data_IF_051061747721
#
_entry.id   IF_051061747721
#
_cell.length_a   1.000
_cell.length_b   1.000
_cell.length_c   1.000
_cell.angle_alpha   90.00
_cell.angle_beta   90.00
_cell.angle_gamma   90.00
#
_symmetry.space_group_name_H-M   'P 1'
#
loop_
_entity.id
_entity.type
_entity.pdbx_description
1 polymer ?
#
# COMPACT_ATOMS: atom_id res chain seq x y z
N UNK A 1 -11.06 -5.70 -8.44
CA UNK A 1 -10.87 -5.18 -7.12
C UNK A 1 -10.38 -5.22 -5.77
N UNK A 2 -9.11 -5.88 -6.14
CA UNK A 2 -8.80 -6.57 -4.91
C UNK A 2 -6.65 -6.65 -5.14
N UNK A 3 -6.42 -5.48 -6.14
CA UNK A 3 -5.09 -5.86 -5.98
C UNK A 3 -3.80 -4.91 -5.04
N UNK A 4 -4.69 -4.08 -4.58
CA UNK A 4 -4.40 -3.09 -3.53
C UNK A 4 -4.39 -3.57 -1.80
N UNK A 5 -3.87 -5.36 -1.53
CA UNK A 5 -3.32 -5.86 -0.50
C UNK A 5 -2.35 -6.11 -0.13
N UNK A 6 -1.71 -6.13 1.23
CA UNK A 6 -0.15 -6.20 1.40
C UNK A 6 -0.05 -8.03 0.95
N UNK A 7 0.80 -8.27 0.39
CA UNK A 7 1.52 -9.72 0.11
C UNK A 7 2.58 -9.78 1.14
N UNK A 8 2.93 -11.31 1.64
CA UNK A 8 4.54 -11.11 1.95
C UNK A 8 5.28 -11.75 0.98
N UNK A 9 6.62 -11.55 0.93
CA UNK A 9 7.11 -12.55 -0.48
C UNK A 9 8.75 -13.07 0.12
N UNK A 10 8.50 -13.52 0.17
CA UNK A 10 9.81 -14.92 0.71
C UNK A 10 11.48 -14.44 -0.38
N UNK A 11 12.25 -13.42 -0.04
CA UNK A 11 13.62 -12.87 -0.83
C UNK A 11 14.69 -13.91 -0.90
N UNK A 12 14.28 -14.93 0.12
CA UNK A 12 15.73 -15.98 -0.02
C UNK A 12 16.05 -15.33 1.64
N UNK A 13 17.27 -16.33 1.99
CA UNK A 13 18.32 -16.28 3.22
C UNK A 13 17.43 -15.02 4.35
N UNK A 14 16.48 -15.98 4.65
CA UNK A 14 15.45 -15.06 5.77
C UNK A 14 14.97 -13.75 5.64
N UNK A 15 15.37 -13.13 4.59
CA UNK A 15 14.55 -11.68 3.83
C UNK A 15 13.39 -11.83 3.57
N UNK A 16 12.00 -10.97 4.75
CA UNK A 16 10.99 -11.36 3.81
C UNK A 16 10.33 -9.96 3.44
N UNK A 17 9.88 -9.73 2.97
CA UNK A 17 9.34 -8.47 2.41
C UNK A 17 7.61 -8.13 2.21
N UNK A 18 7.23 -7.17 2.44
CA UNK A 18 6.22 -6.44 2.34
C UNK A 18 5.73 -5.89 0.60
N UNK A 19 4.97 -6.16 -0.47
CA UNK A 19 4.49 -5.53 -1.39
C UNK A 19 3.28 -5.80 -1.56
N UNK A 20 2.82 -4.64 -2.36
CA UNK A 20 1.85 -3.71 -3.24
C UNK A 20 1.88 -3.24 -4.22
N UNK A 21 0.79 -3.71 -5.12
CA UNK A 21 0.68 -2.44 -6.59
C UNK A 21 -0.59 -2.56 -6.86
N UNK A 22 -0.66 -1.34 -7.60
CA UNK A 22 -2.05 -0.73 -7.82
C UNK A 22 -1.58 0.25 -9.43
N UNK A 23 -2.63 0.12 -10.09
CA UNK A 23 -2.73 0.84 -11.83
C UNK A 23 -2.87 2.48 -10.93
N UNK A 24 -2.02 3.45 -11.27
CA UNK A 24 -1.88 4.84 -11.57
C UNK A 24 -1.82 5.42 -12.33
N UNK A 25 -1.74 4.90 -13.78
CA UNK A 25 -1.77 5.47 -14.79
C UNK A 25 -2.23 7.00 -15.52
N UNK A 26 -2.90 6.86 -14.45
CA UNK A 26 -3.99 8.19 -15.07
C UNK A 26 -3.44 10.01 -14.07
N UNK A 27 -2.41 9.49 -13.18
CA UNK A 27 -1.82 10.52 -12.27
C UNK A 27 -0.47 10.22 -12.52
N UNK A 28 0.06 11.32 -12.32
CA UNK A 28 1.57 12.06 -12.52
C UNK A 28 2.12 11.71 -11.08
N UNK A 29 3.59 11.47 -10.60
CA UNK A 29 4.20 11.12 -9.32
C UNK A 29 3.74 12.19 -8.43
N UNK A 30 3.71 13.49 -9.46
CA UNK A 30 3.67 14.78 -7.89
C UNK A 30 2.18 14.46 -7.88
N UNK A 31 1.55 14.02 -8.22
CA UNK A 31 0.25 14.25 -8.11
C UNK A 31 -0.58 13.06 -7.08
N UNK A 32 0.54 12.21 -6.43
CA UNK A 32 -0.26 10.76 -6.16
C UNK A 32 0.92 11.13 -4.34
N UNK A 33 0.25 10.58 -3.38
CA UNK A 33 0.86 10.52 -2.00
C UNK A 33 0.29 9.38 -1.53
N UNK A 34 1.29 8.76 -1.19
CA UNK A 34 1.78 7.20 -0.19
C UNK A 34 1.83 8.01 1.21
N UNK A 35 1.25 7.51 2.44
CA UNK A 35 0.99 7.80 3.80
C UNK A 35 0.71 6.40 4.77
N UNK A 36 1.47 6.82 5.86
CA UNK A 36 1.43 5.60 6.83
C UNK A 36 0.20 6.34 7.66
N UNK A 37 -0.69 5.99 8.99
CA UNK A 37 -0.85 6.80 9.89
C UNK A 37 -2.10 5.36 10.43
N UNK A 38 -1.18 5.45 11.71
CA UNK A 38 -1.93 4.31 12.80
C UNK A 38 -1.73 2.89 12.17
N UNK A 39 -0.51 2.00 11.32
CA UNK A 39 -0.71 1.11 10.91
C UNK A 39 -1.58 0.72 9.58
N UNK A 40 -2.24 1.60 9.17
CA UNK A 40 -3.03 1.65 7.80
C UNK A 40 -1.98 2.65 7.00
N UNK A 41 -1.55 2.12 5.55
CA UNK A 41 -1.01 2.76 4.14
C UNK A 41 -2.48 3.50 3.70
N UNK A 42 -2.32 4.78 3.55
CA UNK A 42 -2.89 5.21 2.59
C UNK A 42 -2.42 5.97 1.26
N UNK A 43 -3.00 5.52 0.28
CA UNK A 43 -2.69 5.97 -1.36
C UNK A 43 -3.62 6.80 -1.72
N UNK A 44 -3.51 8.53 -1.66
CA UNK A 44 -4.70 9.48 -2.50
C UNK A 44 -3.85 10.18 -3.79
N UNK A 45 -4.41 9.95 -4.53
CA UNK A 45 -4.13 10.82 -6.23
C UNK A 45 -4.99 11.84 -6.20
N UNK A 46 -4.56 12.95 -6.34
CA UNK A 46 -5.56 14.48 -6.83
C UNK A 46 -5.18 14.99 -8.24
N UNK A 47 -6.03 14.46 -9.07
CA UNK A 47 -5.21 15.05 -11.14
C UNK A 47 -6.90 16.31 -11.39
N UNK A 48 -6.20 17.23 -11.71
CA UNK A 48 -6.48 18.32 -11.94
C UNK A 48 -5.81 18.56 -13.56
N UNK A 49 -6.91 18.45 -14.57
CA UNK A 49 -6.64 19.04 -15.81
C UNK A 49 -7.63 20.06 -16.31
N UNK A 50 -7.26 21.25 -17.18
CA UNK A 50 -7.95 22.22 -17.67
C UNK A 50 -7.60 22.98 -18.82
N UNK A 51 -8.03 22.47 -19.87
CA UNK A 51 -8.15 23.31 -21.28
C UNK A 51 -8.49 23.90 -21.70
N UNK A 52 -9.37 24.83 -22.92
CA UNK A 52 -9.91 25.69 -22.99
C UNK A 52 -11.20 25.32 -22.95
N UNK A 53 -11.75 24.32 -23.42
CA UNK A 53 -13.33 23.74 -23.58
C UNK A 53 -13.61 22.54 -22.57
N UNK A 54 -12.24 22.17 -21.72
CA UNK A 54 -12.75 20.92 -20.95
C UNK A 54 -12.12 21.22 -19.42
N UNK A 55 -12.65 20.57 -18.47
CA UNK A 55 -11.68 20.16 -17.05
C UNK A 55 -12.12 19.30 -16.88
N UNK A 56 -11.18 18.70 -16.45
CA UNK A 56 -10.75 16.92 -15.78
C UNK A 56 -10.31 17.10 -14.27
N UNK A 57 -11.17 16.97 -13.45
CA UNK A 57 -11.05 16.58 -12.13
C UNK A 57 -11.05 14.67 -11.98
N UNK A 58 -9.80 13.85 -10.93
CA UNK A 58 -10.11 13.00 -11.13
C UNK A 58 -9.27 12.76 -9.27
N UNK A 59 -9.82 12.32 -8.48
CA UNK A 59 -9.65 11.62 -6.93
C UNK A 59 -9.66 10.08 -6.50
N UNK A 60 -8.31 9.11 -6.37
CA UNK A 60 -7.95 7.70 -5.82
C UNK A 60 -7.80 8.49 -4.49
N UNK A 61 -8.81 7.07 -3.69
CA UNK A 61 -8.52 7.17 -2.15
C UNK A 61 -8.54 5.46 -2.02
N UNK A 62 -7.08 5.21 -1.62
CA UNK A 62 -7.42 4.00 -1.49
C UNK A 62 -6.41 3.65 0.41
N UNK A 63 -6.82 2.51 0.99
CA UNK A 63 -6.09 2.40 2.03
C UNK A 63 -6.27 0.71 2.35
N UNK A 64 -4.94 0.36 3.38
CA UNK A 64 -5.40 -0.91 3.71
C UNK A 64 -4.53 -1.18 5.06
N UNK A 65 -4.49 -1.31 6.33
CA UNK A 65 -3.45 -2.47 6.97
C UNK A 65 -2.55 -2.95 7.22
N UNK A 66 -1.54 -2.33 7.19
CA UNK A 66 -0.10 -3.46 7.34
C UNK A 66 -0.31 -4.43 8.28
N UNK A 67 0.25 -5.61 7.57
CA UNK A 67 0.67 -6.31 8.93
C UNK A 67 1.99 -6.36 9.46
N UNK A 68 1.37 -6.73 11.35
CA UNK A 68 2.30 -6.80 12.07
C UNK A 68 3.79 -7.22 11.76
N UNK A 69 5.08 -6.60 12.19
CA UNK A 69 6.24 -6.68 11.37
C UNK A 69 6.35 -6.31 10.27
N UNK A 70 5.83 -5.30 9.76
CA UNK A 70 6.24 -4.24 8.77
C UNK A 70 7.20 -2.91 9.02
N UNK A 71 8.58 -2.85 8.29
CA UNK A 71 9.47 -1.99 9.08
C UNK A 71 9.24 -0.57 8.21
N UNK A 72 7.42 0.19 8.49
CA UNK A 72 7.42 1.38 8.41
C UNK A 72 8.30 2.46 7.68
N UNK A 73 9.29 2.34 8.62
CA UNK A 73 10.10 3.12 8.86
C UNK A 73 11.49 2.93 7.31
N UNK A 74 11.43 2.02 6.75
CA UNK A 74 11.77 1.94 5.53
C UNK A 74 10.73 1.06 4.29
N UNK A 75 9.81 1.77 4.84
CA UNK A 75 9.04 1.64 3.58
C UNK A 75 8.87 2.70 2.21
N UNK A 76 9.14 1.80 1.13
CA UNK A 76 9.17 2.45 -0.15
C UNK A 76 7.98 2.60 -1.30
N UNK A 77 8.03 3.46 -1.76
CA UNK A 77 7.07 3.88 -2.91
C UNK A 77 7.61 4.06 -4.39
N UNK A 78 7.45 3.49 -5.35
CA UNK A 78 7.95 4.13 -6.82
C UNK A 78 6.80 4.06 -7.73
N UNK A 79 6.48 4.52 -8.64
CA UNK A 79 5.51 4.86 -9.82
C UNK A 79 6.87 4.54 -11.06
N UNK A 80 6.30 3.22 -11.88
CA UNK A 80 7.03 2.70 -12.94
C UNK A 80 6.40 3.56 -13.96
N UNK A 81 7.20 3.56 -15.30
CA UNK A 81 6.88 4.23 -16.39
C UNK A 81 5.26 3.87 -17.32
N UNK A 82 5.17 2.71 -16.35
CA UNK A 82 4.03 2.02 -17.20
C UNK A 82 2.36 2.09 -16.27
N UNK A 83 3.06 2.86 -15.50
CA UNK A 83 1.91 3.65 -14.59
C UNK A 83 1.56 2.71 -13.18
N UNK A 84 2.47 2.17 -13.07
CA UNK A 84 2.36 0.71 -11.70
C UNK A 84 2.95 1.31 -11.30
N UNK A 85 1.96 2.02 -9.72
CA UNK A 85 2.68 1.91 -8.90
C UNK A 85 2.87 0.88 -7.67
N UNK A 86 4.26 0.43 -7.32
CA UNK A 86 4.54 -0.47 -6.57
C UNK A 86 5.09 0.59 -4.85
N UNK A 87 4.93 -0.40 -4.14
CA UNK A 87 4.91 0.09 -2.68
C UNK A 87 5.84 -1.35 -1.75
N UNK A 88 6.43 -1.16 -1.23
CA UNK A 88 7.38 -2.08 -0.89
C UNK A 88 8.12 -1.66 0.26
N UNK A 89 8.63 -3.10 1.40
CA UNK A 89 8.77 -2.67 2.67
C UNK A 89 9.54 -3.86 3.17
N UNK A 90 10.61 -4.29 3.83
CA UNK A 90 11.29 -4.87 4.76
C UNK A 90 10.27 -5.70 5.80
N UNK A 91 10.01 -6.77 5.68
CA UNK A 91 9.09 -7.85 6.39
C UNK A 91 9.38 -8.27 7.72
N UNK A 92 9.19 -8.25 8.99
CA UNK A 92 10.09 -9.01 10.38
C UNK A 92 8.65 -10.00 10.52
N UNK A 93 8.63 -11.47 10.64
CA UNK A 93 7.71 -12.26 10.91
C UNK A 93 7.53 -11.81 12.27
N UNK A 94 6.63 -11.31 13.00
CA UNK A 94 6.51 -11.65 14.24
C UNK A 94 6.22 -13.04 14.80
N UNK A 95 6.33 -13.74 15.15
CA UNK A 95 6.12 -15.16 16.06
C UNK A 95 4.82 -14.50 16.94
N UNK A 96 3.66 -14.73 16.37
CA UNK A 96 2.09 -14.21 17.13
C UNK A 96 2.53 -15.25 18.23
N UNK A 97 2.23 -14.39 19.28
CA UNK A 97 1.13 -15.23 20.30
C UNK A 97 -0.51 -15.50 19.85
N UNK A 98 -0.50 -16.52 19.63
CA UNK A 98 -1.69 -16.79 18.82
C UNK A 98 -2.75 -16.54 20.26
N UNK A 99 -3.40 -15.45 20.33
CA UNK A 99 -4.67 -15.26 21.30
C UNK A 99 -5.24 -16.02 20.76
N UNK A 100 -5.50 -17.30 21.16
CA UNK A 100 -6.81 -18.31 21.05
C UNK A 100 -7.92 -17.37 21.69
N UNK A 101 -8.65 -17.16 21.03
CA UNK A 101 -10.08 -16.51 22.07
C UNK A 101 -10.67 -17.77 21.61
N UNK A 102 -10.12 -18.95 22.75
CA UNK A 102 -11.21 -19.90 23.33
C UNK A 102 -12.08 -19.36 23.82
N UNK A 103 -13.80 -19.31 23.43
CA UNK A 103 -14.95 -18.61 24.10
C UNK A 103 -15.41 -20.65 24.75
N UNK A 104 -14.83 -21.04 25.68
CA UNK A 104 -15.52 -21.48 26.77
C UNK A 104 -17.17 -21.01 27.35
N UNK A 105 -17.61 -21.70 27.75
CA UNK A 105 -19.18 -21.57 28.38
C UNK A 105 -20.31 -21.16 27.43
N UNK A 106 -21.24 -21.59 27.74
CA UNK A 106 -21.78 -22.33 28.45
C UNK A 106 -23.17 -23.56 28.41
#
# INVERSE_FOLDING_TARGET
GSDFQPHIVDKGNNHKQLEMSMDMKNYRPEEIKVSVKNNELIVQGEHKHKDKNRSERSFFFKSTTLPPGTQIDHLQSHLANDGQLKIEAPYVEQKEATKSIENQKK
#
